data_IF_836263670268
#
_entry.id   IF_836263670268
#
_cell.length_a   1.000
_cell.length_b   1.000
_cell.length_c   1.000
_cell.angle_alpha   90.00
_cell.angle_beta   90.00
_cell.angle_gamma   90.00
#
_symmetry.space_group_name_H-M   'P 1'
#
loop_
_entity.id
_entity.type
_entity.pdbx_description
1 polymer ?
#
# COMPACT_ATOMS: atom_id res chain seq x y z
N UNK A 1 -1.38 6.15 28.54
CA UNK A 1 -1.43 6.58 26.75
C UNK A 1 -3.26 5.67 26.05
N UNK A 2 -3.63 6.36 25.27
CA UNK A 2 -5.10 6.06 24.87
C UNK A 2 -4.55 4.74 23.81
N UNK A 3 -5.13 3.56 24.39
CA UNK A 3 -4.74 2.28 23.63
C UNK A 3 -5.85 2.20 22.90
N UNK A 4 -5.68 2.86 21.81
CA UNK A 4 -6.36 2.81 20.24
C UNK A 4 -6.93 1.42 19.93
N UNK A 5 -5.66 0.40 20.05
CA UNK A 5 -6.40 -1.09 19.26
C UNK A 5 -6.95 -1.85 20.14
N UNK A 6 -7.07 -1.48 21.30
CA UNK A 6 -8.01 -1.94 22.54
C UNK A 6 -9.66 -1.89 22.70
N UNK A 7 -9.24 -0.09 22.18
CA UNK A 7 -10.61 0.04 22.31
C UNK A 7 -11.05 -0.02 20.83
N UNK A 8 -10.85 0.17 19.71
CA UNK A 8 -11.15 -0.49 18.72
C UNK A 8 -11.58 -2.02 18.66
N UNK A 9 -11.14 -2.99 19.41
CA UNK A 9 -11.06 -3.94 19.43
C UNK A 9 -12.83 -4.38 20.28
N UNK A 10 -12.58 -3.71 21.65
CA UNK A 10 -13.65 -2.98 22.37
C UNK A 10 -15.22 -3.17 21.51
N UNK A 11 -14.91 -1.89 21.04
CA UNK A 11 -16.28 -1.60 19.84
C UNK A 11 -16.46 -2.60 18.93
N UNK A 12 -15.85 -3.20 18.08
CA UNK A 12 -16.13 -4.71 17.15
C UNK A 12 -16.83 -5.29 18.42
N UNK A 13 -16.55 -5.91 19.54
CA UNK A 13 -17.21 -6.73 19.86
C UNK A 13 -18.11 -6.33 20.77
N UNK A 14 -18.40 -5.07 20.99
CA UNK A 14 -19.53 -4.77 21.40
C UNK A 14 -21.09 -4.51 20.61
N UNK A 15 -20.38 -3.83 19.29
CA UNK A 15 -21.35 -3.16 18.58
C UNK A 15 -21.45 -4.66 17.47
N UNK A 16 -20.81 -5.71 17.22
CA UNK A 16 -20.81 -6.52 16.25
C UNK A 16 -20.60 -8.39 16.98
N UNK A 17 -20.89 -8.37 17.87
CA UNK A 17 -20.35 -8.97 18.80
C UNK A 17 -18.84 -10.37 17.92
N UNK A 18 -17.92 -8.95 17.47
CA UNK A 18 -16.65 -9.87 16.92
C UNK A 18 -15.48 -9.81 17.83
N UNK A 19 -14.98 -10.81 18.89
CA UNK A 19 -13.63 -10.35 19.92
C UNK A 19 -12.96 -10.61 19.16
N UNK A 20 -11.67 -10.82 19.56
CA UNK A 20 -9.89 -10.84 19.28
C UNK A 20 -9.63 -11.80 18.76
N UNK A 21 -9.93 -12.98 18.68
CA UNK A 21 -9.97 -13.99 18.55
C UNK A 21 -10.71 -14.61 17.00
N UNK A 22 -12.05 -13.87 16.88
CA UNK A 22 -12.73 -14.13 15.52
C UNK A 22 -11.71 -12.92 14.90
N UNK A 23 -11.07 -11.76 14.87
CA UNK A 23 -10.23 -10.84 14.84
C UNK A 23 -8.57 -11.35 14.18
N UNK A 24 -7.99 -12.03 14.83
CA UNK A 24 -7.18 -12.59 14.54
C UNK A 24 -6.98 -13.53 13.28
N UNK A 25 -8.20 -14.14 13.49
CA UNK A 25 -8.24 -15.68 12.94
C UNK A 25 -8.78 -15.17 11.31
N UNK A 26 -9.53 -14.20 11.40
CA UNK A 26 -10.05 -12.97 10.17
C UNK A 26 -8.57 -12.85 9.51
N UNK A 27 -8.29 -12.52 10.21
CA UNK A 27 -6.60 -11.35 9.33
C UNK A 27 -6.25 -12.62 8.57
N UNK A 28 -5.66 -13.48 9.57
CA UNK A 28 -4.90 -14.60 8.99
C UNK A 28 -5.39 -15.38 8.03
N UNK A 29 -6.10 -15.68 7.84
CA UNK A 29 -6.87 -15.99 6.54
C UNK A 29 -6.80 -14.93 5.49
N UNK A 30 -7.03 -14.18 5.73
CA UNK A 30 -6.90 -12.79 4.80
C UNK A 30 -5.58 -12.63 4.43
N UNK A 31 -4.57 -12.50 4.76
CA UNK A 31 -3.08 -12.79 5.10
C UNK A 31 -2.50 -13.98 3.60
N UNK A 32 -3.23 -15.59 3.92
CA UNK A 32 -3.15 -17.07 3.86
C UNK A 32 -3.71 -16.41 2.69
N UNK A 33 -4.97 -16.25 2.07
CA UNK A 33 -5.50 -15.74 1.01
C UNK A 33 -4.87 -15.16 -0.24
N UNK A 34 -4.65 -14.19 0.35
CA UNK A 34 -4.08 -12.88 -0.20
C UNK A 34 -2.52 -12.46 -0.61
N UNK A 35 -2.24 -13.36 0.45
CA UNK A 35 -0.47 -13.59 0.49
C UNK A 35 0.20 -11.95 0.93
N UNK A 36 -0.63 -11.37 2.16
CA UNK A 36 0.06 -10.75 2.58
C UNK A 36 1.08 -9.71 2.00
N UNK A 37 2.74 -9.72 2.93
CA UNK A 37 3.64 -8.98 2.45
C UNK A 37 4.41 -9.93 1.22
N UNK A 38 3.79 -11.00 0.68
CA UNK A 38 4.31 -12.01 -0.23
C UNK A 38 3.28 -12.10 -1.24
N UNK A 39 2.50 -11.74 -2.24
CA UNK A 39 1.45 -11.66 -2.33
C UNK A 39 2.06 -12.95 -3.88
N UNK A 40 1.43 -13.92 -4.09
CA UNK A 40 1.25 -14.86 -5.31
C UNK A 40 0.79 -14.34 -6.82
N UNK A 41 1.40 -12.88 -7.01
CA UNK A 41 1.20 -12.26 -8.49
C UNK A 41 1.77 -11.84 -9.09
N UNK A 42 1.82 -11.01 -10.17
CA UNK A 42 3.01 -10.34 -10.84
C UNK A 42 2.28 -9.11 -11.24
N UNK A 43 3.33 -8.22 -12.10
CA UNK A 43 3.09 -7.28 -12.50
C UNK A 43 2.17 -5.89 -11.20
N UNK A 44 2.62 -6.11 -10.28
CA UNK A 44 2.23 -5.19 -9.35
C UNK A 44 3.05 -4.05 -8.93
N UNK A 45 3.20 -2.77 -9.24
CA UNK A 45 3.52 -1.73 -8.88
C UNK A 45 3.24 -1.33 -7.75
N UNK A 46 4.66 -1.08 -6.44
CA UNK A 46 4.28 -0.08 -5.66
C UNK A 46 4.59 1.09 -5.06
N UNK A 47 4.11 1.99 -5.21
CA UNK A 47 4.70 3.38 -5.10
C UNK A 47 4.46 3.49 -3.74
N UNK A 48 5.11 4.38 -3.04
CA UNK A 48 4.83 4.67 -1.73
C UNK A 48 5.50 6.03 -1.50
N UNK A 49 5.13 6.95 -0.54
CA UNK A 49 5.35 8.37 -0.03
C UNK A 49 6.25 8.12 1.11
N UNK A 50 7.39 8.92 1.70
CA UNK A 50 7.60 8.83 2.55
C UNK A 50 7.25 9.60 4.01
N UNK A 51 6.29 10.57 3.26
CA UNK A 51 5.74 11.46 4.51
C UNK A 51 4.39 11.00 4.70
N UNK A 52 3.88 9.97 3.58
CA UNK A 52 2.82 9.48 4.20
C UNK A 52 2.73 8.04 5.29
N UNK A 53 1.96 8.40 6.69
CA UNK A 53 2.53 7.35 7.53
C UNK A 53 1.70 6.39 7.06
N UNK A 54 0.94 6.01 6.64
CA UNK A 54 0.73 4.55 6.20
C UNK A 54 1.52 3.64 5.12
N UNK A 55 2.84 4.71 4.96
CA UNK A 55 3.79 4.03 3.98
C UNK A 55 4.53 2.76 4.63
N UNK A 56 4.72 2.82 5.95
CA UNK A 56 5.02 1.64 7.18
C UNK A 56 4.43 0.29 6.88
N UNK A 57 2.91 0.15 6.78
CA UNK A 57 1.84 -0.82 6.27
C UNK A 57 2.05 -1.18 5.02
N UNK A 58 2.68 -1.13 4.16
CA UNK A 58 2.97 -1.13 3.01
C UNK A 58 3.97 -2.52 2.60
N UNK A 59 3.91 -3.02 1.57
CA UNK A 59 5.51 -3.42 1.04
C UNK A 59 6.68 -2.37 0.44
N UNK A 60 7.45 -2.53 1.26
CA UNK A 60 8.62 -1.55 0.82
C UNK A 60 9.63 -2.40 0.87
N UNK A 61 9.81 -3.53 0.14
CA UNK A 61 10.89 -4.53 -0.38
C UNK A 61 10.10 -4.88 -1.77
N UNK A 62 10.88 -5.18 -2.95
CA UNK A 62 10.19 -5.96 -3.74
C UNK A 62 10.40 -7.17 -3.38
N UNK A 63 9.03 -7.51 -3.74
CA UNK A 63 9.01 -9.70 -3.15
C UNK A 63 9.74 -10.65 -4.07
N UNK A 64 9.62 -9.77 -5.62
CA UNK A 64 10.16 -10.14 -6.85
C UNK A 64 10.72 -9.18 -7.63
N UNK A 65 11.50 -9.59 -8.80
CA UNK A 65 11.22 -8.40 -10.09
C UNK A 65 9.99 -8.04 -10.96
N UNK A 66 9.02 -8.59 -10.31
CA UNK A 66 7.58 -8.49 -11.51
C UNK A 66 6.84 -7.61 -10.21
N UNK A 67 7.24 -7.83 -9.09
CA UNK A 67 7.04 -6.81 -7.76
C UNK A 67 7.33 -5.15 -7.33
N UNK A 68 7.69 -4.72 -8.49
CA UNK A 68 8.88 -3.49 -7.91
C UNK A 68 7.99 -2.39 -7.34
N UNK A 69 8.55 -1.66 -5.97
CA UNK A 69 8.66 -0.92 -5.27
C UNK A 69 9.29 0.58 -5.24
N UNK A 70 8.83 1.73 -5.17
CA UNK A 70 9.21 3.17 -5.59
C UNK A 70 9.07 3.74 -3.82
N UNK A 71 9.86 4.38 -3.21
CA UNK A 71 9.55 5.65 -2.38
C UNK A 71 9.69 6.51 -3.04
N UNK A 72 8.62 7.10 -2.97
CA UNK A 72 8.88 8.87 -3.65
C UNK A 72 8.76 9.82 -2.21
N UNK A 73 10.11 10.61 -2.59
CA UNK A 73 10.88 11.50 -1.50
C UNK A 73 9.72 13.03 -1.04
N UNK A 74 9.49 13.12 -0.58
CA UNK A 74 8.46 14.28 0.00
C UNK A 74 7.22 14.28 -0.80
N UNK A 75 6.27 13.10 -0.75
CA UNK A 75 5.01 12.70 -1.43
C UNK A 75 4.55 12.35 0.11
N UNK A 76 3.11 12.72 -0.41
CA UNK A 76 2.21 12.15 1.03
C UNK A 76 1.44 11.12 0.21
N UNK A 77 0.23 11.03 1.22
CA UNK A 77 -0.73 9.53 0.37
C UNK A 77 -1.15 9.34 -1.31
N UNK A 78 -0.61 8.10 -1.76
CA UNK A 78 -0.93 8.42 -3.23
C UNK A 78 -1.03 9.37 -3.88
N UNK A 79 0.26 10.39 -3.82
CA UNK A 79 0.04 11.63 -4.35
C UNK A 79 0.15 12.05 -6.19
N UNK A 80 1.19 10.61 -6.49
CA UNK A 80 1.42 10.64 -7.88
C UNK A 80 -0.04 10.36 -8.73
N UNK A 81 -0.91 9.88 -7.65
CA UNK A 81 -2.72 9.50 -8.31
C UNK A 81 -3.43 10.57 -8.87
N UNK A 82 -2.85 12.23 -8.08
CA UNK A 82 -4.15 13.22 -8.41
C UNK A 82 -3.58 14.01 -9.81
N UNK A 83 -4.40 14.68 -9.90
CA UNK A 83 -4.38 15.19 -11.48
C UNK A 83 -3.13 16.07 -11.68
N UNK A 84 -2.15 16.74 -12.64
CA UNK A 84 -0.95 16.79 -13.19
C UNK A 84 -1.07 18.09 -12.93
N UNK A 85 -0.38 19.20 -11.75
CA UNK A 85 -0.21 20.62 -11.39
C UNK A 85 0.90 21.04 -11.98
N UNK A 86 1.35 22.09 -12.59
CA UNK A 86 2.41 23.01 -12.14
C UNK A 86 3.25 23.22 -11.71
N UNK A 87 2.58 22.91 -9.69
CA UNK A 87 3.34 23.24 -8.82
C UNK A 87 3.69 21.86 -7.88
N UNK A 88 3.11 21.06 -9.01
CA UNK A 88 3.96 19.22 -8.27
C UNK A 88 5.39 19.10 -8.36
N UNK A 89 5.92 18.36 -6.91
CA UNK A 89 7.21 18.27 -6.80
C UNK A 89 7.54 17.65 -8.17
N UNK A 90 8.98 17.37 -8.00
CA UNK A 90 9.45 16.96 -9.22
C UNK A 90 9.67 15.41 -9.15
N UNK A 91 9.56 15.12 -7.64
CA UNK A 91 9.80 13.38 -7.16
C UNK A 91 8.88 13.16 -7.55
N UNK A 92 7.24 13.60 -7.60
CA UNK A 92 5.93 13.02 -8.02
C UNK A 92 5.85 12.92 -9.64
N UNK A 93 6.40 14.04 -10.29
CA UNK A 93 6.59 13.64 -11.94
C UNK A 93 6.87 13.13 -12.21
N UNK A 94 8.39 12.84 -11.76
CA UNK A 94 9.53 11.45 -11.92
C UNK A 94 8.56 9.93 -11.52
N UNK A 95 8.05 9.86 -10.02
CA UNK A 95 7.18 8.60 -10.09
C UNK A 95 5.79 8.49 -11.50
N UNK A 96 5.46 9.46 -11.53
CA UNK A 96 4.40 9.14 -12.75
C UNK A 96 4.83 8.57 -13.82
N UNK A 97 5.88 8.99 -14.30
CA UNK A 97 6.73 8.68 -15.98
C UNK A 97 6.77 7.22 -15.34
N UNK A 98 8.08 7.37 -14.09
CA UNK A 98 8.03 5.66 -13.80
C UNK A 98 7.20 4.54 -13.76
N UNK A 99 6.24 5.27 -13.22
CA UNK A 99 4.41 3.88 -13.51
C UNK A 99 4.38 3.89 -14.80
N UNK A 100 4.50 4.93 -15.22
CA UNK A 100 3.75 4.92 -16.65
C UNK A 100 5.01 3.90 -17.40
N UNK A 101 5.86 4.08 -17.51
CA UNK A 101 6.55 3.62 -18.20
C UNK A 101 6.60 1.76 -18.05
N UNK A 102 6.51 1.31 -16.49
CA UNK A 102 6.59 0.00 -16.05
C UNK A 102 5.07 -0.30 -16.72
N UNK A 103 4.15 0.49 -16.56
CA UNK A 103 2.52 -0.08 -16.66
C UNK A 103 2.74 -0.63 -18.51
N UNK A 104 3.51 0.32 -19.27
CA UNK A 104 3.59 0.55 -20.99
C UNK A 104 4.41 -1.07 -21.55
N UNK A 105 5.49 -1.28 -20.52
CA UNK A 105 6.40 -2.57 -20.77
C UNK A 105 5.75 -3.67 -20.24
N UNK A 106 4.42 -3.43 -19.38
CA UNK A 106 3.89 -4.85 -19.16
C UNK A 106 2.50 -4.72 -19.78
N UNK A 107 1.89 -4.08 -20.52
CA UNK A 107 1.26 -3.95 -21.70
C UNK A 107 2.21 -4.18 -22.97
N UNK A 108 3.43 -4.44 -22.99
CA UNK A 108 3.94 -4.29 -24.49
C UNK A 108 3.32 -3.51 -25.87
N UNK A 109 3.56 -2.42 -25.47
CA UNK A 109 3.50 -0.85 -26.21
C UNK A 109 4.41 -0.44 -25.63
N UNK A 110 5.30 -0.26 -27.64
CA UNK A 110 6.38 0.50 -27.57
C UNK A 110 6.02 2.28 -27.91
#
# INVERSE_FOLDING_TARGET
GLDLLQDQIEFCKTNWNIDLDTITENVKRSNQHYGGLDPNATRIFYPNGNVDPWHGLSILKAPSESLPVLMVEGASHHAWTHPTLPTDQSTVVEARKLIREKILEWLNVE
#
